data_IF_675796867369
#
_entry.id   IF_675796867369
#
_cell.length_a   1.000
_cell.length_b   1.000
_cell.length_c   1.000
_cell.angle_alpha   90.00
_cell.angle_beta   90.00
_cell.angle_gamma   90.00
#
_symmetry.space_group_name_H-M   'P 1'
#
loop_
_entity.id
_entity.type
_entity.pdbx_description
1 polymer ?
#
# COMPACT_ATOMS: atom_id res chain seq x y z
N UNK A 1 -26.73 -4.70 -14.53
CA UNK A 1 -25.65 -5.23 -14.56
C UNK A 1 -24.68 -3.79 -13.82
N UNK A 2 -24.08 -4.13 -12.28
CA UNK A 2 -23.08 -3.34 -11.99
C UNK A 2 -22.03 -2.85 -13.22
N UNK A 3 -21.87 -0.87 -13.12
CA UNK A 3 -20.92 -0.76 -14.60
C UNK A 3 -19.89 0.75 -13.71
N UNK A 4 -20.09 0.43 -12.31
CA UNK A 4 -19.42 1.45 -11.64
C UNK A 4 -19.31 0.87 -10.27
N UNK A 5 -17.65 0.66 -9.84
CA UNK A 5 -18.32 0.36 -8.36
C UNK A 5 -17.33 1.42 -7.65
N UNK A 6 -17.49 1.31 -6.87
CA UNK A 6 -16.70 2.56 -5.53
C UNK A 6 -16.34 1.54 -4.44
N UNK A 7 -14.78 1.59 -4.40
CA UNK A 7 -13.94 1.14 -3.35
C UNK A 7 -12.96 1.39 -1.73
N UNK A 8 -13.98 1.51 -1.08
CA UNK A 8 -13.27 1.87 0.12
C UNK A 8 -11.90 1.43 0.56
N UNK A 9 -11.09 2.17 0.72
CA UNK A 9 -9.24 1.60 1.02
C UNK A 9 -9.32 1.92 2.18
N UNK A 10 -9.27 1.16 3.37
CA UNK A 10 -8.73 1.14 4.60
C UNK A 10 -7.35 0.60 4.81
N UNK A 11 -6.88 1.70 5.72
CA UNK A 11 -5.37 0.40 6.07
C UNK A 11 -5.43 -0.39 6.64
N UNK A 12 -6.64 -1.06 6.72
CA UNK A 12 -6.63 -2.39 7.93
C UNK A 12 -6.45 -3.62 6.63
N UNK A 13 -6.45 -4.55 7.05
CA UNK A 13 -6.19 -6.37 6.60
C UNK A 13 -7.58 -6.10 5.62
N UNK A 14 -8.49 -5.76 6.19
CA UNK A 14 -9.44 -6.20 5.23
C UNK A 14 -9.88 -5.25 4.43
N UNK A 15 -9.29 -4.31 4.15
CA UNK A 15 -9.45 -3.68 2.87
C UNK A 15 -8.52 -3.89 1.51
N UNK A 16 -7.61 -5.13 1.90
CA UNK A 16 -6.85 -6.30 0.48
C UNK A 16 -8.45 -6.82 0.18
N UNK A 17 -9.06 -7.82 0.80
CA UNK A 17 -10.21 -8.17 0.58
C UNK A 17 -11.07 -7.22 -0.40
N UNK A 18 -11.22 -6.55 -0.05
CA UNK A 18 -12.66 -5.49 -0.49
C UNK A 18 -11.85 -5.20 -2.27
N UNK A 19 -10.57 -4.61 -2.01
CA UNK A 19 -9.65 -4.22 -2.90
C UNK A 19 -9.48 -5.42 -4.27
N UNK A 20 -9.05 -6.68 -3.69
CA UNK A 20 -9.18 -8.18 -4.29
C UNK A 20 -10.45 -8.60 -5.16
N UNK A 21 -11.36 -8.84 -4.31
CA UNK A 21 -12.84 -8.84 -4.72
C UNK A 21 -13.49 -8.14 -5.43
N UNK A 22 -13.38 -6.38 -5.12
CA UNK A 22 -13.57 -5.67 -5.93
C UNK A 22 -13.20 -5.73 -7.57
N UNK A 23 -12.05 -5.82 -7.84
CA UNK A 23 -11.45 -5.85 -9.43
C UNK A 23 -11.35 -7.25 -9.54
N UNK A 24 -11.61 -8.10 -8.87
CA UNK A 24 -12.40 -9.42 -9.87
C UNK A 24 -13.71 -9.46 -10.29
N UNK A 25 -14.87 -8.72 -9.58
CA UNK A 25 -15.84 -8.59 -9.55
C UNK A 25 -15.82 -7.27 -10.77
N UNK A 26 -15.07 -6.54 -11.02
CA UNK A 26 -14.90 -5.70 -12.11
C UNK A 26 -14.66 -5.76 -13.28
N UNK A 27 -13.30 -6.90 -12.88
CA UNK A 27 -13.25 -7.40 -14.30
C UNK A 27 -13.87 -8.56 -14.82
N UNK A 28 -14.61 -9.19 -14.31
CA UNK A 28 -15.80 -10.50 -14.27
C UNK A 28 -16.88 -9.67 -15.21
N UNK A 29 -17.49 -8.47 -14.79
CA UNK A 29 -18.67 -7.72 -15.27
C UNK A 29 -18.16 -6.26 -16.68
N UNK A 30 -16.81 -6.49 -16.70
CA UNK A 30 -16.55 -5.26 -17.28
C UNK A 30 -16.57 -3.41 -16.76
N UNK A 31 -16.70 -3.84 -15.27
CA UNK A 31 -16.77 -2.35 -14.57
C UNK A 31 -15.78 -1.36 -14.31
N UNK A 32 -16.03 -0.37 -14.47
CA UNK A 32 -14.98 1.04 -13.90
C UNK A 32 -14.92 0.49 -12.68
N UNK A 33 -13.77 0.96 -11.72
CA UNK A 33 -13.59 1.44 -10.31
C UNK A 33 -13.04 2.18 -9.93
N UNK A 34 -13.84 2.90 -9.03
CA UNK A 34 -13.26 4.23 -8.54
C UNK A 34 -12.79 3.55 -6.71
N UNK A 35 -11.49 4.34 -6.36
CA UNK A 35 -10.91 4.17 -5.15
C UNK A 35 -11.18 5.47 -4.34
N UNK A 36 -11.08 4.87 -2.88
CA UNK A 36 -11.82 5.93 -2.13
C UNK A 36 -10.99 5.80 -1.17
N UNK A 37 -9.89 6.36 -0.53
CA UNK A 37 -8.81 6.41 0.97
C UNK A 37 -9.31 7.19 1.85
N UNK A 38 -9.73 6.58 2.90
CA UNK A 38 -9.96 7.08 3.98
C UNK A 38 -8.64 7.83 4.84
N UNK A 39 -8.86 8.96 5.05
CA UNK A 39 -7.72 9.63 6.01
C UNK A 39 -7.16 10.47 5.84
N UNK A 40 -6.80 10.96 4.30
CA UNK A 40 -6.29 11.85 3.83
C UNK A 40 -6.59 13.30 4.07
N UNK A 41 -6.31 14.13 4.86
CA UNK A 41 -6.75 15.65 4.95
C UNK A 41 -6.45 15.97 3.79
N UNK A 42 -7.26 16.97 3.11
CA UNK A 42 -7.51 17.54 2.01
C UNK A 42 -6.40 18.61 2.49
N UNK A 43 -4.94 19.00 2.10
CA UNK A 43 -4.26 19.75 2.03
C UNK A 43 -4.01 20.38 0.38
N UNK A 44 -3.66 21.97 0.64
CA UNK A 44 -4.02 22.79 -0.34
C UNK A 44 -3.58 22.47 -1.57
N UNK A 45 -4.08 22.74 -2.68
CA UNK A 45 -3.34 23.05 -4.07
C UNK A 45 -1.76 24.42 -4.22
N UNK A 46 -0.70 24.05 -4.08
CA UNK A 46 0.16 25.11 -4.93
C UNK A 46 1.50 24.45 -4.38
N UNK A 47 1.77 23.63 -5.85
CA UNK A 47 3.74 22.90 -5.76
C UNK A 47 3.52 21.54 -6.40
N UNK A 48 4.66 21.07 -6.91
CA UNK A 48 4.20 19.92 -7.62
C UNK A 48 4.83 18.40 -6.83
N UNK A 49 4.89 18.72 -5.42
CA UNK A 49 4.81 17.57 -4.32
C UNK A 49 3.55 17.20 -3.89
N UNK A 50 3.29 16.32 -4.74
CA UNK A 50 1.91 15.37 -3.87
C UNK A 50 2.45 14.48 -3.38
N UNK A 51 2.18 14.08 -2.52
CA UNK A 51 2.50 12.80 -1.94
C UNK A 51 1.58 11.45 -2.75
N UNK A 52 1.90 10.91 -4.11
CA UNK A 52 1.37 10.09 -4.59
C UNK A 52 1.83 8.58 -4.23
N UNK A 53 2.04 8.45 -2.66
CA UNK A 53 2.16 6.84 -2.67
C UNK A 53 1.61 5.67 -2.48
N UNK A 54 -0.28 6.35 -1.87
CA UNK A 54 -0.95 5.26 -1.44
C UNK A 54 -1.66 4.99 -3.20
N UNK A 55 -1.81 6.61 -3.88
CA UNK A 55 -2.45 6.17 -4.60
C UNK A 55 -1.42 5.63 -5.87
N UNK A 56 -0.24 5.29 -6.19
CA UNK A 56 1.02 4.62 -6.99
C UNK A 56 0.54 2.79 -6.30
N UNK A 57 0.03 2.73 -5.38
CA UNK A 57 -0.16 1.41 -5.10
C UNK A 57 -1.52 1.10 -5.84
N UNK A 58 -2.58 1.87 -5.84
CA UNK A 58 -3.82 1.53 -5.66
C UNK A 58 -3.86 1.69 -6.91
N UNK A 59 -3.32 2.69 -8.22
CA UNK A 59 -3.01 2.57 -9.57
C UNK A 59 -2.32 1.30 -9.87
N UNK A 60 -1.16 1.35 -9.35
CA UNK A 60 -0.75 -0.10 -9.97
C UNK A 60 -1.12 -1.48 -9.82
N UNK A 61 -2.10 -1.96 -8.95
CA UNK A 61 -3.02 -2.80 -8.59
C UNK A 61 -4.13 -2.67 -9.81
N UNK A 62 -4.79 -1.69 -9.72
CA UNK A 62 -5.79 -1.29 -10.94
C UNK A 62 -5.23 -1.11 -12.07
N UNK A 63 -3.79 -1.23 -12.67
CA UNK A 63 -3.62 -1.48 -14.26
C UNK A 63 -3.29 -2.71 -14.43
N UNK A 64 -2.81 -3.46 -13.05
CA UNK A 64 -1.99 -5.08 -13.14
C UNK A 64 -3.33 -5.78 -13.72
N UNK A 65 -4.57 -5.49 -13.03
CA UNK A 65 -5.48 -6.25 -13.07
C UNK A 65 -6.79 -5.58 -14.79
N UNK A 66 -5.70 -4.68 -15.78
CA UNK A 66 -6.24 -4.26 -16.60
C UNK A 66 -7.45 -3.30 -16.68
N UNK A 67 -7.79 -2.56 -15.53
CA UNK A 67 -9.10 -2.38 -15.30
C UNK A 67 -8.63 -0.19 -15.50
N UNK A 68 -10.16 0.16 -15.86
CA UNK A 68 -10.08 1.80 -15.88
C UNK A 68 -10.79 1.90 -14.23
N UNK A 69 -9.90 2.87 -14.02
CA UNK A 69 -9.83 3.04 -12.71
C UNK A 69 -9.82 4.76 -12.75
N UNK A 70 -10.10 5.45 -11.58
CA UNK A 70 -9.92 6.80 -10.72
C UNK A 70 -9.89 6.25 -9.53
N UNK A 71 -9.08 7.55 -9.05
CA UNK A 71 -8.83 7.45 -7.57
C UNK A 71 -9.56 9.00 -6.80
N UNK A 72 -10.06 8.83 -6.44
CA UNK A 72 -10.85 10.10 -5.62
C UNK A 72 -10.45 10.53 -4.30
N UNK A 73 -9.74 11.55 -4.26
CA UNK A 73 -9.53 12.50 -3.53
C UNK A 73 -10.90 12.61 -2.61
N UNK A 74 -10.81 12.46 -1.07
CA UNK A 74 -11.76 12.75 -0.12
C UNK A 74 -12.17 13.95 -0.36
N UNK A 75 -12.05 15.07 -1.22
CA UNK A 75 -12.51 16.65 -1.56
C UNK A 75 -12.84 17.27 -2.90
N UNK A 76 -14.00 17.10 -3.77
CA UNK A 76 -14.23 17.40 -4.45
C UNK A 76 -15.41 17.96 -4.50
N UNK A 77 -15.66 19.72 -4.16
CA UNK A 77 -16.97 20.45 -4.50
C UNK A 77 -16.74 20.12 -6.30
N UNK A 78 -18.02 19.74 -6.72
CA UNK A 78 -18.32 19.94 -7.62
C UNK A 78 -18.65 22.02 -7.80
N UNK A 79 -17.90 22.37 -8.47
CA UNK A 79 -17.83 23.77 -9.29
C UNK A 79 -18.82 23.72 -10.36
N UNK A 80 -20.00 24.36 -9.96
CA UNK A 80 -20.90 25.43 -11.04
C UNK A 80 -22.15 25.26 -10.65
N UNK A 81 -22.25 26.16 -9.80
CA UNK A 81 -23.58 27.27 -9.59
C UNK A 81 -22.97 28.33 -8.41
N UNK A 82 -23.53 29.91 -8.51
CA UNK A 82 -23.05 30.99 -8.18
C UNK A 82 -24.26 31.45 -7.23
N UNK A 83 -24.11 31.16 -5.86
CA UNK A 83 -24.70 32.05 -4.98
C UNK A 83 -24.27 32.66 -3.99
N UNK A 84 -24.43 34.09 -3.89
CA UNK A 84 -23.65 34.68 -2.75
C UNK A 84 -23.99 34.79 -1.48
N UNK A 85 -23.44 35.26 -0.57
CA UNK A 85 -23.32 35.19 1.04
C UNK A 85 -22.83 34.88 2.02
N UNK A 86 -22.29 35.73 2.45
CA UNK A 86 -22.13 35.75 3.98
C UNK A 86 -20.27 34.89 4.20
N UNK A 87 -19.66 35.86 5.01
CA UNK A 87 -18.26 35.23 5.65
C UNK A 87 -18.30 35.24 7.17
N UNK A 88 -19.14 34.18 7.49
CA UNK A 88 -19.43 34.07 9.23
C UNK A 88 -19.54 32.91 9.37
N UNK A 89 -18.95 31.56 9.22
CA UNK A 89 -19.01 30.45 9.70
C UNK A 89 -17.91 29.68 9.52
N UNK A 90 -17.42 29.19 10.74
CA UNK A 90 -15.95 28.75 10.90
C UNK A 90 -16.36 26.96 9.62
N UNK A 91 -14.76 27.46 9.85
CA UNK A 91 -14.10 25.70 8.97
C UNK A 91 -14.93 24.95 9.54
N UNK A 92 -15.52 23.82 8.37
CA UNK A 92 -15.98 22.14 8.67
C UNK A 92 -14.46 21.93 8.75
N UNK A 93 -13.91 20.70 9.39
CA UNK A 93 -12.93 20.01 8.61
C UNK A 93 -13.15 19.25 7.95
N UNK A 94 -12.25 18.48 7.46
CA UNK A 94 -12.10 17.17 6.38
C UNK A 94 -13.47 16.37 6.31
N UNK A 95 -13.83 17.26 4.81
CA UNK A 95 -15.32 16.85 4.88
C UNK A 95 -15.83 15.02 4.68
N UNK A 96 -16.23 15.13 5.85
CA UNK A 96 -16.87 13.86 6.31
C UNK A 96 -18.08 12.95 5.03
N UNK A 97 -17.65 13.46 4.05
CA UNK A 97 -18.49 12.77 2.76
C UNK A 97 -18.68 11.22 3.01
N UNK A 98 -19.95 10.59 3.47
CA UNK A 98 -20.37 9.00 3.73
C UNK A 98 -20.61 8.50 2.43
N UNK A 99 -19.29 7.78 2.22
CA UNK A 99 -19.06 6.79 0.85
C UNK A 99 -20.83 6.54 0.24
N UNK A 100 -21.45 6.41 1.15
CA UNK A 100 -22.93 6.42 0.10
C UNK A 100 -23.40 7.56 -0.69
N UNK A 101 -22.71 8.45 0.17
CA UNK A 101 -22.85 10.00 -0.63
C UNK A 101 -22.09 10.31 -1.94
N UNK A 102 -20.76 9.43 -1.80
CA UNK A 102 -19.85 10.24 -2.51
C UNK A 102 -20.30 8.95 -4.31
N UNK A 103 -20.57 7.61 -3.36
CA UNK A 103 -21.00 7.02 -4.40
C UNK A 103 -22.15 7.74 -5.43
N UNK A 104 -23.02 8.36 -4.84
CA UNK A 104 -24.29 9.09 -5.77
C UNK A 104 -23.64 10.25 -6.50
N UNK A 105 -22.50 10.91 -6.04
CA UNK A 105 -21.97 12.08 -6.63
C UNK A 105 -20.92 11.28 -7.68
N UNK A 106 -20.98 10.89 -7.67
CA UNK A 106 -19.83 9.84 -8.84
C UNK A 106 -19.78 8.97 -9.88
N UNK A 107 -21.39 8.91 -9.49
CA UNK A 107 -22.70 7.99 -10.25
C UNK A 107 -22.00 5.95 -10.10
N UNK A 108 -21.54 6.12 -9.14
CA UNK A 108 -21.32 4.61 -8.44
C UNK A 108 -22.93 3.99 -8.23
N UNK A 109 -22.81 2.72 -8.63
CA UNK A 109 -23.77 1.82 -9.15
C UNK A 109 -23.98 0.58 -7.48
N UNK A 110 -22.38 0.50 -7.34
CA UNK A 110 -22.09 -0.20 -6.14
C UNK A 110 -20.71 0.12 -5.28
N UNK A 111 -21.28 -0.02 -4.16
CA UNK A 111 -20.25 0.24 -3.19
C UNK A 111 -19.35 -0.97 -2.52
N UNK A 112 -18.43 -1.73 -2.65
CA UNK A 112 -17.58 -2.68 -2.01
C UNK A 112 -17.06 -2.51 -1.13
N UNK A 113 -17.32 -3.14 0.27
CA UNK A 113 -16.09 -2.75 1.78
C UNK A 113 -15.87 -3.80 2.39
N UNK A 114 -15.01 -4.03 2.75
CA UNK A 114 -13.93 -5.17 3.58
C UNK A 114 -14.94 -6.12 4.54
N UNK A 115 -15.32 -6.79 5.33
CA UNK A 115 -16.15 -7.42 6.44
C UNK A 115 -15.11 -6.71 7.59
N UNK A 116 -16.03 -6.65 8.14
CA UNK A 116 -15.33 -5.88 10.29
C UNK A 116 -14.67 -7.14 10.20
N UNK A 117 -13.28 -6.92 10.74
CA UNK A 117 -12.76 -7.89 11.85
C UNK A 117 -13.44 -8.33 12.93
N UNK A 118 -13.42 -9.34 13.84
CA UNK A 118 -14.33 -10.12 14.77
C UNK A 118 -14.56 -8.69 16.26
N UNK A 119 -13.29 -8.21 16.06
CA UNK A 119 -12.65 -7.52 17.32
C UNK A 119 -12.34 -5.80 16.71
N UNK A 120 -13.73 -5.21 15.62
CA UNK A 120 -13.35 -3.99 15.23
C UNK A 120 -14.20 -3.06 16.46
N UNK A 121 -13.67 -2.01 16.56
CA UNK A 121 -14.28 -0.87 17.08
C UNK A 121 -15.80 -0.75 17.35
N UNK A 122 -15.89 -0.30 18.47
CA UNK A 122 -17.99 0.04 17.98
C UNK A 122 -18.54 1.12 16.96
N UNK A 123 -17.14 2.27 16.65
CA UNK A 123 -17.25 3.33 15.86
C UNK A 123 -17.12 3.13 14.50
N UNK A 124 -16.32 1.86 14.03
CA UNK A 124 -16.46 1.30 12.78
C UNK A 124 -17.50 0.09 12.67
N UNK A 125 -18.02 -0.16 13.82
CA UNK A 125 -19.55 -0.94 13.82
C UNK A 125 -20.68 0.15 13.46
N UNK A 126 -20.52 1.18 14.18
CA UNK A 126 -21.34 2.32 13.84
C UNK A 126 -21.50 2.81 12.68
N UNK A 127 -20.26 3.14 12.59
CA UNK A 127 -20.25 3.58 10.87
C UNK A 127 -20.60 2.71 9.55
N UNK A 128 -20.26 1.54 9.73
CA UNK A 128 -20.62 0.22 9.17
C UNK A 128 -22.34 0.26 8.81
N UNK A 129 -22.81 0.23 10.25
CA UNK A 129 -24.54 0.28 10.13
C UNK A 129 -24.83 1.34 9.84
N UNK A 130 -24.84 2.38 9.59
CA UNK A 130 -25.03 3.82 8.76
C UNK A 130 -25.16 3.58 7.45
N UNK A 131 -24.09 3.27 7.24
CA UNK A 131 -23.89 3.48 5.71
C UNK A 131 -24.47 2.21 5.21
N UNK A 132 -24.96 1.23 6.06
CA UNK A 132 -26.27 -0.19 5.47
C UNK A 132 -27.32 0.48 5.77
N UNK A 133 -27.61 1.46 6.22
CA UNK A 133 -29.00 1.67 6.74
C UNK A 133 -29.28 3.25 6.09
N UNK A 134 -28.39 3.92 5.27
CA UNK A 134 -28.69 5.13 4.53
C UNK A 134 -28.15 5.43 3.40
N UNK A 135 -27.05 4.45 2.86
CA UNK A 135 -26.91 4.62 1.98
C UNK A 135 -28.10 4.26 0.54
N UNK A 136 -27.89 5.24 -0.39
CA UNK A 136 -29.23 4.65 -1.67
C UNK A 136 -28.44 3.68 -2.72
N UNK A 137 -27.01 3.50 -3.04
CA UNK A 137 -26.10 2.50 -3.40
C UNK A 137 -26.12 1.65 -3.12
N UNK A 138 -26.71 0.09 -3.67
CA UNK A 138 -26.18 -1.25 -3.22
C UNK A 138 -24.63 -1.53 -2.47
N UNK A 139 -24.25 -1.75 -1.41
CA UNK A 139 -23.74 -2.00 -0.58
C UNK A 139 -23.09 -3.91 -0.59
N UNK A 140 -21.82 -3.78 -1.04
CA UNK A 140 -21.19 -5.10 -1.10
C UNK A 140 -20.18 -5.25 -0.29
N UNK A 141 -20.45 -6.26 1.21
CA UNK A 141 -19.64 -6.73 2.00
C UNK A 141 -18.84 -7.77 1.49
N UNK A 142 -17.65 -8.09 1.07
CA UNK A 142 -16.75 -9.04 0.80
C UNK A 142 -16.53 -9.58 2.40
N UNK A 143 -16.79 -10.89 2.24
CA UNK A 143 -16.30 -11.75 3.17
C UNK A 143 -15.02 -11.68 3.51
N UNK A 144 -14.41 -11.91 4.47
CA UNK A 144 -12.89 -12.24 5.14
C UNK A 144 -13.33 -14.23 5.91
N UNK A 145 -13.59 -15.10 5.32
CA UNK A 145 -13.20 -16.10 5.34
C UNK A 145 -12.08 -17.03 5.27
N UNK A 146 -10.97 -16.35 6.04
CA UNK A 146 -9.61 -16.99 5.77
C UNK A 146 -9.25 -18.07 6.69
N UNK A 147 -8.12 -19.18 6.29
CA UNK A 147 -7.56 -20.03 7.64
C UNK A 147 -6.74 -18.78 8.30
N UNK A 148 -6.40 -19.11 9.92
CA UNK A 148 -5.77 -18.29 10.73
C UNK A 148 -4.04 -18.32 10.36
N UNK A 149 -3.48 -19.18 9.59
CA UNK A 149 -2.61 -19.18 9.13
C UNK A 149 -2.40 -18.30 8.06
N UNK A 150 -3.48 -18.35 6.97
CA UNK A 150 -3.50 -17.69 5.96
C UNK A 150 -3.28 -16.12 6.76
N UNK A 151 -4.19 -15.29 7.27
CA UNK A 151 -4.39 -14.28 8.04
C UNK A 151 -2.81 -14.08 8.99
N UNK A 152 -2.22 -14.62 9.34
CA UNK A 152 -1.15 -14.09 10.05
C UNK A 152 -0.19 -13.82 9.09
N UNK A 153 0.32 -14.97 8.17
CA UNK A 153 1.23 -14.69 6.63
C UNK A 153 0.77 -13.49 5.85
N UNK A 154 -0.22 -13.00 5.77
CA UNK A 154 -0.64 -12.13 5.05
C UNK A 154 -0.17 -10.48 6.29
N UNK A 155 -1.08 -10.57 7.35
CA UNK A 155 -0.72 -9.87 8.20
C UNK A 155 0.84 -9.36 8.48
N UNK A 156 1.78 -10.13 8.43
CA UNK A 156 3.21 -10.49 8.88
C UNK A 156 3.79 -9.38 7.30
N UNK A 157 3.56 -9.89 6.08
CA UNK A 157 3.17 -9.03 4.67
C UNK A 157 3.35 -7.74 4.67
N UNK A 158 2.03 -7.44 5.03
CA UNK A 158 1.66 -5.87 5.00
C UNK A 158 2.54 -5.56 6.26
N UNK A 159 2.34 -5.79 7.55
CA UNK A 159 3.33 -5.00 8.64
C UNK A 159 4.81 -5.04 7.67
N UNK A 160 5.51 -5.66 6.90
CA UNK A 160 6.51 -5.28 6.70
C UNK A 160 5.97 -4.03 4.96
N UNK A 161 5.10 -3.93 3.99
CA UNK A 161 5.10 -2.82 3.51
C UNK A 161 4.79 -1.96 4.68
N UNK A 162 3.85 -1.78 5.45
CA UNK A 162 3.49 -0.52 6.21
C UNK A 162 5.06 0.00 6.89
N UNK A 163 6.17 -1.13 7.25
CA UNK A 163 6.97 -0.44 7.77
C UNK A 163 8.21 0.61 6.22
N UNK A 164 8.16 -0.53 5.82
CA UNK A 164 8.63 0.44 4.39
C UNK A 164 7.96 1.66 4.02
N UNK A 165 6.80 1.69 3.87
CA UNK A 165 5.78 2.99 3.78
C UNK A 165 6.12 3.76 4.76
N UNK A 166 6.84 3.73 6.02
CA UNK A 166 6.56 4.56 6.79
C UNK A 166 7.92 5.27 7.08
N UNK A 167 8.93 4.24 6.20
CA UNK A 167 10.64 4.31 6.04
C UNK A 167 10.91 5.42 4.67
N UNK A 168 10.41 5.21 3.59
CA UNK A 168 10.14 5.72 2.35
C UNK A 168 9.53 7.74 3.12
N UNK A 169 8.54 7.54 3.72
CA UNK A 169 7.86 9.05 4.64
C UNK A 169 8.70 9.62 4.98
N UNK A 170 9.22 9.06 5.84
CA UNK A 170 11.14 9.46 6.88
C UNK A 170 11.88 9.77 5.86
N UNK A 171 11.99 9.18 4.99
CA UNK A 171 13.20 10.10 3.84
C UNK A 171 12.61 11.49 3.21
N UNK A 172 11.50 11.11 2.31
CA UNK A 172 11.04 12.22 1.81
C UNK A 172 10.71 13.45 2.66
N UNK A 173 10.10 13.23 3.90
CA UNK A 173 10.22 14.37 5.09
C UNK A 173 11.41 15.21 5.08
N UNK A 174 12.74 13.60 5.37
CA UNK A 174 14.09 14.95 5.49
C UNK A 174 14.35 15.45 4.32
N UNK A 175 14.07 15.29 2.95
CA UNK A 175 14.44 16.02 1.90
C UNK A 175 13.65 17.25 1.77
N UNK A 176 12.18 16.97 1.89
CA UNK A 176 11.09 18.37 1.14
C UNK A 176 10.92 19.62 2.25
N UNK A 177 11.69 19.61 3.39
CA UNK A 177 11.12 20.81 4.70
C UNK A 177 11.43 22.31 3.71
N UNK A 178 10.42 22.98 3.62
CA UNK A 178 10.46 24.50 3.43
C UNK A 178 11.72 25.27 4.49
N UNK A 179 10.56 25.34 5.65
CA UNK A 179 11.36 25.48 6.43
C UNK A 179 12.54 24.96 7.16
N UNK A 180 12.55 23.74 6.87
CA UNK A 180 14.45 23.77 7.42
C UNK A 180 15.17 23.92 6.68
N UNK A 181 14.75 25.15 5.66
CA UNK A 181 16.13 25.70 5.26
C UNK A 181 16.99 26.51 6.76
N UNK A 182 15.78 27.33 7.39
CA UNK A 182 16.39 28.07 8.63
C UNK A 182 16.71 27.52 10.03
N UNK A 183 16.24 26.57 9.81
CA UNK A 183 16.61 25.42 10.90
C UNK A 183 17.91 24.29 10.28
N UNK A 184 17.76 24.10 9.71
CA UNK A 184 19.04 23.12 8.56
C UNK A 184 20.51 23.70 9.02
N UNK A 185 20.82 25.52 8.84
CA UNK A 185 21.99 25.96 9.28
C UNK A 185 22.65 25.67 10.61
N UNK A 186 21.63 25.46 11.64
CA UNK A 186 21.72 24.59 13.18
C UNK A 186 22.28 23.31 13.19
N UNK A 187 21.15 22.84 12.47
CA UNK A 187 21.15 21.18 12.90
C UNK A 187 21.64 20.04 11.67
N UNK A 188 22.14 20.55 10.15
CA UNK A 188 22.54 20.19 9.39
C UNK A 188 23.19 18.88 9.61
N UNK A 189 24.53 18.57 10.40
CA UNK A 189 24.90 17.17 10.69
C UNK A 189 23.85 15.79 10.90
N UNK A 190 23.11 16.80 12.04
CA UNK A 190 22.00 15.72 12.56
C UNK A 190 20.59 15.68 11.25
N UNK A 191 20.30 16.23 10.53
CA UNK A 191 19.62 16.04 9.19
C UNK A 191 20.27 15.11 8.44
N UNK A 192 21.45 15.20 7.83
CA UNK A 192 22.02 14.09 7.03
C UNK A 192 22.35 12.82 7.33
N UNK A 193 22.31 12.53 9.10
CA UNK A 193 22.75 11.53 9.63
C UNK A 193 21.20 10.24 10.06
N UNK A 194 20.13 11.17 9.84
CA UNK A 194 18.76 10.88 9.58
C UNK A 194 18.47 10.24 8.74
N UNK A 195 19.12 10.76 7.44
CA UNK A 195 18.86 10.80 5.65
C UNK A 195 19.52 8.79 5.83
N UNK A 196 20.97 9.55 6.25
CA UNK A 196 21.94 8.09 5.67
C UNK A 196 21.00 6.70 7.02
N UNK A 197 21.11 7.01 7.93
CA UNK A 197 20.05 6.16 8.51
C UNK A 197 18.78 5.65 8.47
N UNK A 198 17.78 6.01 7.81
CA UNK A 198 16.85 5.38 6.99
C UNK A 198 17.43 5.09 5.55
N UNK A 199 18.67 5.67 5.03
CA UNK A 199 18.92 4.81 3.68
C UNK A 199 19.29 3.52 4.08
N UNK A 200 19.89 2.96 5.05
CA UNK A 200 20.39 1.87 5.93
C UNK A 200 19.45 1.03 5.93
N UNK A 201 18.43 1.69 7.19
CA UNK A 201 17.27 1.06 7.12
C UNK A 201 16.49 0.53 5.95
N UNK A 202 16.04 1.31 5.25
CA UNK A 202 15.68 0.62 3.75
C UNK A 202 16.23 -0.32 3.12
N UNK A 203 17.70 -0.52 2.85
CA UNK A 203 18.52 -1.57 2.46
C UNK A 203 18.43 -2.61 3.60
N UNK A 204 18.69 -2.86 4.87
CA UNK A 204 17.67 -3.82 5.13
C UNK A 204 16.53 -4.47 5.12
N UNK A 205 15.90 -3.22 5.40
CA UNK A 205 14.41 -4.53 5.14
C UNK A 205 13.61 -4.39 3.99
N UNK A 206 14.52 -4.08 2.10
CA UNK A 206 14.69 -4.90 1.40
C UNK A 206 15.33 -6.01 1.07
N UNK A 207 16.45 -6.34 1.74
CA UNK A 207 17.22 -7.14 1.68
C UNK A 207 16.55 -8.67 2.16
N UNK A 208 15.81 -8.26 3.50
CA UNK A 208 15.28 -8.69 4.49
C UNK A 208 13.84 -9.50 3.85
N UNK A 209 13.08 -8.94 3.10
CA UNK A 209 12.01 -8.83 1.40
C UNK A 209 12.56 -9.79 1.00
N UNK A 210 13.81 -9.60 0.20
CA UNK A 210 14.17 -10.45 -0.88
C UNK A 210 14.76 -11.95 -0.95
N UNK A 211 14.99 -11.85 0.45
CA UNK A 211 15.91 -12.99 0.53
C UNK A 211 15.03 -14.38 1.93
N UNK A 212 14.24 -13.61 2.80
CA UNK A 212 14.16 -14.20 3.92
C UNK A 212 13.21 -14.02 4.35
N UNK A 213 11.83 -13.26 3.62
CA UNK A 213 10.75 -13.15 4.31
C UNK A 213 9.87 -14.13 3.73
N UNK A 214 9.02 -14.16 4.25
CA UNK A 214 7.95 -14.64 4.35
C UNK A 214 7.16 -14.74 2.84
N UNK A 215 6.93 -13.15 2.45
CA UNK A 215 6.75 -13.28 1.17
C UNK A 215 7.58 -13.69 -0.08
N UNK A 216 9.11 -14.07 0.08
CA UNK A 216 9.84 -14.52 -0.69
C UNK A 216 9.57 -15.91 -0.74
N UNK A 217 8.95 -16.35 0.15
CA UNK A 217 8.57 -18.01 0.48
C UNK A 217 7.05 -18.33 0.05
N UNK A 218 6.31 -17.07 -0.08
CA UNK A 218 4.59 -17.17 -0.51
C UNK A 218 4.79 -17.02 -1.98
N UNK A 219 5.86 -16.01 -2.02
CA UNK A 219 6.16 -16.07 -4.16
C UNK A 219 6.48 -17.44 -4.83
N UNK A 220 6.84 -18.40 -4.36
CA UNK A 220 8.00 -19.42 -4.27
C UNK A 220 6.64 -20.54 -4.39
N UNK A 221 5.90 -20.23 -3.27
CA UNK A 221 5.19 -21.78 -3.33
C UNK A 221 3.84 -21.56 -4.60
N UNK A 222 3.59 -19.93 -4.61
CA UNK A 222 2.77 -19.46 -6.10
C UNK A 222 3.01 -19.80 -7.22
N UNK A 223 4.62 -19.75 -7.51
CA UNK A 223 4.97 -20.16 -8.44
C UNK A 223 4.80 -21.72 -9.01
N UNK A 224 4.66 -22.69 -7.55
CA UNK A 224 4.53 -24.42 -7.84
C UNK A 224 3.24 -24.35 -8.28
N UNK A 225 2.53 -23.69 -7.89
CA UNK A 225 0.91 -23.69 -7.48
C UNK A 225 0.18 -23.35 -8.59
N UNK A 226 0.47 -22.38 -9.30
CA UNK A 226 -0.54 -21.49 -10.48
C UNK A 226 0.65 -20.76 -11.68
N UNK A 227 0.96 -21.46 -12.46
CA UNK A 227 1.45 -21.02 -14.02
C UNK A 227 1.23 -20.05 -14.47
N UNK A 228 -0.64 -19.85 -14.23
CA UNK A 228 -1.40 -18.59 -14.54
C UNK A 228 -0.70 -16.92 -13.91
N UNK A 229 -0.07 -17.13 -12.64
CA UNK A 229 0.75 -16.47 -11.84
C UNK A 229 2.33 -15.71 -12.69
N UNK A 230 3.03 -16.97 -13.45
CA UNK A 230 4.55 -16.44 -13.32
C UNK A 230 4.59 -15.48 -14.68
N UNK A 231 3.91 -15.12 -15.18
CA UNK A 231 4.51 -13.50 -15.67
C UNK A 231 4.06 -12.51 -14.75
N UNK A 232 3.08 -12.17 -14.21
CA UNK A 232 3.10 -11.39 -13.11
C UNK A 232 4.36 -11.43 -11.53
N UNK A 233 4.78 -12.39 -11.52
CA UNK A 233 6.12 -12.94 -10.47
C UNK A 233 7.12 -12.41 -11.45
N UNK A 234 7.45 -12.62 -12.71
CA UNK A 234 8.59 -12.27 -13.59
C UNK A 234 8.42 -11.01 -13.77
N UNK A 235 7.07 -10.06 -13.69
CA UNK A 235 7.38 -8.64 -13.60
C UNK A 235 8.23 -8.04 -12.28
N UNK A 236 7.36 -8.81 -11.29
CA UNK A 236 7.92 -8.32 -10.01
C UNK A 236 9.55 -8.72 -10.03
N UNK A 237 9.85 -9.74 -10.39
CA UNK A 237 11.59 -9.80 -10.13
C UNK A 237 12.25 -8.48 -11.23
N UNK A 238 11.67 -8.10 -12.94
CA UNK A 238 11.93 -6.97 -13.28
C UNK A 238 11.90 -5.48 -12.40
N UNK A 239 10.96 -5.64 -11.46
CA UNK A 239 10.86 -4.48 -10.95
C UNK A 239 11.54 -4.21 -9.56
N UNK A 240 11.91 -5.66 -8.89
CA UNK A 240 13.05 -5.27 -7.99
C UNK A 240 14.57 -5.34 -8.45
N UNK A 241 15.22 -5.73 -9.25
CA UNK A 241 16.01 -5.46 -10.23
C UNK A 241 15.97 -3.85 -10.60
N UNK A 242 15.16 -3.27 -11.28
CA UNK A 242 15.08 -1.87 -10.92
C UNK A 242 15.22 -0.52 -9.94
N UNK A 243 14.45 -1.35 -8.90
CA UNK A 243 14.20 -0.69 -7.59
C UNK A 243 15.85 -0.80 -7.03
N UNK A 244 16.58 -2.07 -6.60
CA UNK A 244 17.72 -2.24 -6.22
C UNK A 244 19.17 -1.02 -7.16
N UNK A 245 19.06 -0.98 -8.39
CA UNK A 245 19.42 0.07 -9.04
C UNK A 245 19.25 1.21 -8.46
N UNK A 246 18.00 1.60 -8.72
CA UNK A 246 17.90 3.19 -7.76
C UNK A 246 17.71 3.10 -6.60
N UNK A 247 17.57 2.03 -5.81
CA UNK A 247 18.47 2.47 -4.30
C UNK A 247 19.83 2.50 -4.64
N UNK A 248 20.83 1.56 -4.93
CA UNK A 248 22.19 1.76 -5.06
C UNK A 248 22.64 3.40 -5.30
N UNK A 249 21.97 3.76 -6.64
CA UNK A 249 21.84 5.47 -6.94
C UNK A 249 21.82 6.17 -5.65
N UNK A 250 21.02 5.62 -5.18
CA UNK A 250 20.69 7.07 -4.12
C UNK A 250 21.51 6.78 -3.47
N UNK A 251 22.07 5.47 -2.33
CA UNK A 251 23.15 5.19 -1.59
C UNK A 251 24.78 6.29 -2.15
N UNK A 252 25.24 6.36 -3.73
CA UNK A 252 26.09 6.93 -4.19
C UNK A 252 25.76 8.41 -3.95
N UNK A 253 24.70 8.95 -4.31
CA UNK A 253 24.39 10.08 -4.44
C UNK A 253 24.16 10.70 -2.89
N UNK A 254 24.13 9.72 -1.40
CA UNK A 254 24.15 10.51 -0.35
C UNK A 254 25.59 10.73 -0.09
N UNK A 255 26.26 9.62 -0.44
CA UNK A 255 27.82 9.49 -0.22
C UNK A 255 28.16 10.67 -1.16
N UNK A 256 27.95 10.92 -2.01
CA UNK A 256 28.80 12.50 -3.01
C UNK A 256 28.25 13.83 -1.79
N UNK A 257 27.50 14.05 -1.34
CA UNK A 257 27.00 15.02 -0.01
C UNK A 257 25.49 14.87 -0.32
N UNK A 258 24.88 15.31 0.98
CA UNK A 258 23.88 15.99 0.75
C UNK A 258 23.82 18.07 1.52
N UNK A 259 22.68 18.58 1.32
CA UNK A 259 21.99 17.96 0.47
C UNK A 259 22.00 18.29 -1.11
N UNK A 260 20.80 17.15 -1.54
CA UNK A 260 21.03 17.20 -2.96
C UNK A 260 20.01 17.19 -4.11
N UNK A 261 19.62 18.04 -4.93
CA UNK A 261 18.51 18.31 -5.73
C UNK A 261 18.53 16.36 -6.29
N UNK A 262 19.36 16.12 -6.96
CA UNK A 262 19.42 14.99 -7.61
C UNK A 262 19.02 13.86 -6.50
N UNK A 263 19.77 13.60 -5.44
CA UNK A 263 18.78 12.96 -4.21
C UNK A 263 17.75 13.13 -4.09
N UNK A 264 17.07 14.42 -4.18
CA UNK A 264 15.42 14.20 -4.02
C UNK A 264 15.03 13.63 -4.91
N UNK A 265 15.12 13.80 -6.38
CA UNK A 265 14.65 13.40 -7.19
C UNK A 265 14.70 12.22 -7.94
N UNK A 266 15.55 11.36 -7.23
CA UNK A 266 16.04 9.98 -7.47
C UNK A 266 15.16 9.44 -5.89
N UNK A 267 14.87 9.95 -4.75
CA UNK A 267 14.18 9.32 -3.62
C UNK A 267 12.94 9.26 -4.06
N UNK A 268 12.37 10.47 -4.84
CA UNK A 268 10.67 10.32 -5.10
C UNK A 268 10.56 9.00 -6.35
N UNK A 269 11.29 9.01 -7.06
CA UNK A 269 11.71 7.94 -7.88
C UNK A 269 11.26 6.58 -7.67
N UNK A 270 11.99 6.21 -6.55
CA UNK A 270 12.62 5.25 -5.61
C UNK A 270 11.32 4.63 -4.68
N UNK A 271 10.46 5.89 -4.44
CA UNK A 271 9.75 5.73 -3.39
C UNK A 271 8.42 5.16 -4.15
N UNK A 272 8.26 5.85 -5.42
CA UNK A 272 7.12 5.11 -7.01
C UNK A 272 7.32 4.15 -7.20
N UNK A 273 8.47 3.27 -7.06
CA UNK A 273 8.74 2.23 -7.67
C UNK A 273 8.20 1.63 -6.95
N UNK A 274 8.32 1.65 -5.74
CA UNK A 274 8.71 0.56 -4.20
C UNK A 274 7.02 0.70 -3.82
N UNK A 275 6.05 2.02 -3.96
CA UNK A 275 5.10 1.67 -3.76
C UNK A 275 3.99 0.96 -4.86
N UNK A 276 4.28 1.25 -6.09
CA UNK A 276 3.77 0.51 -7.37
C UNK A 276 4.34 -1.07 -7.29
N UNK A 277 5.03 -1.39 -6.90
CA UNK A 277 5.29 -3.00 -6.43
C UNK A 277 4.78 -3.33 -5.43
N UNK A 278 4.35 -2.84 -3.82
CA UNK A 278 3.34 -3.01 -3.19
C UNK A 278 2.34 -3.03 -3.46
N UNK A 279 1.61 -2.50 -4.14
CA UNK A 279 0.57 -2.30 -5.18
C UNK A 279 0.10 -3.28 -6.08
N UNK A 280 0.89 -3.50 -6.77
CA UNK A 280 1.02 -5.14 -7.45
C UNK A 280 0.71 -6.45 -6.56
N UNK A 281 1.36 -6.31 -5.25
CA UNK A 281 1.92 -7.39 -4.74
C UNK A 281 0.26 -7.86 -3.81
N UNK A 282 -0.35 -6.78 -3.59
CA UNK A 282 -1.50 -6.03 -2.60
C UNK A 282 -2.75 -6.59 -3.92
N UNK A 283 -2.94 -6.23 -4.35
CA UNK A 283 -3.71 -5.76 -5.62
C UNK A 283 -3.84 -7.43 -6.63
N UNK A 284 -2.38 -8.19 -7.06
CA UNK A 284 -2.65 -9.03 -7.81
C UNK A 284 -2.58 -10.84 -7.31
N UNK A 285 -1.14 -10.33 -6.58
CA UNK A 285 -0.44 -11.57 -5.95
C UNK A 285 -0.78 -11.89 -4.51
N UNK A 286 -1.35 -11.14 -4.00
CA UNK A 286 -2.10 -11.56 -2.49
C UNK A 286 -3.86 -12.28 -3.07
N UNK A 287 -4.42 -12.09 -3.56
CA UNK A 287 -5.35 -12.28 -4.81
C UNK A 287 -5.13 -13.90 -5.06
N UNK A 288 -4.47 -13.92 -5.87
CA UNK A 288 -4.13 -14.90 -6.53
C UNK A 288 -3.45 -16.32 -5.78
N UNK A 289 -2.80 -15.78 -4.34
CA UNK A 289 -1.77 -16.49 -3.57
C UNK A 289 -3.69 -17.10 -2.47
N UNK A 290 -4.54 -16.63 -2.23
CA UNK A 290 -5.50 -16.78 -1.47
C UNK A 290 -6.26 -17.92 -2.29
N UNK A 291 -6.62 -17.56 -3.83
CA UNK A 291 -7.22 -18.54 -4.96
C UNK A 291 -6.73 -20.09 -5.59
N UNK A 292 -5.17 -19.84 -5.16
CA UNK A 292 -4.44 -20.59 -5.61
C UNK A 292 -3.49 -22.05 -4.81
N UNK A 293 -3.42 -21.24 -3.31
CA UNK A 293 -2.89 -21.95 -2.28
C UNK A 293 -3.48 -22.93 -1.13
N UNK A 294 -3.06 -23.62 -0.92
CA UNK A 294 -3.93 -25.15 0.29
C UNK A 294 -3.54 -24.24 1.71
N UNK A 295 -4.61 -24.67 2.36
CA UNK A 295 -4.32 -24.47 3.38
C UNK A 295 -3.06 -24.84 4.25
N UNK A 296 -2.71 -26.19 3.80
CA UNK A 296 -1.38 -26.87 3.96
C UNK A 296 0.00 -25.96 3.48
N UNK A 297 -0.19 -24.83 2.59
CA UNK A 297 0.70 -24.04 1.69
C UNK A 297 0.92 -23.14 3.31
N UNK A 298 -0.34 -22.52 3.64
CA UNK A 298 -0.51 -21.72 4.30
C UNK A 298 0.17 -21.77 5.58
N UNK A 299 0.02 -23.19 6.20
CA UNK A 299 1.03 -23.29 7.56
C UNK A 299 2.02 -23.49 7.59
N UNK A 300 2.41 -24.28 6.39
CA UNK A 300 4.29 -23.95 5.79
C UNK A 300 4.60 -22.39 6.06
N UNK A 301 3.65 -21.79 5.34
CA UNK A 301 4.06 -20.51 5.15
C UNK A 301 4.32 -19.68 6.60
N UNK A 302 3.15 -19.94 7.48
CA UNK A 302 2.87 -19.59 9.25
C UNK A 302 3.95 -20.21 9.52
N UNK A 303 4.56 -21.52 9.43
CA UNK A 303 5.61 -21.87 10.45
C UNK A 303 7.09 -21.50 10.47
N UNK A 304 7.31 -20.94 11.56
CA UNK A 304 8.84 -20.17 11.62
C UNK A 304 9.54 -20.56 11.33
N UNK A 305 10.56 -19.50 10.54
CA UNK A 305 11.55 -20.59 9.66
C UNK A 305 13.27 -20.92 10.47
N UNK A 306 13.13 -22.47 10.60
CA UNK A 306 14.18 -22.95 11.06
C UNK A 306 15.44 -21.91 10.45
N UNK A 307 15.98 -21.27 11.67
CA UNK A 307 17.05 -20.73 11.26
C UNK A 307 18.13 -21.52 11.01
N UNK A 308 18.68 -21.30 10.08
CA UNK A 308 19.83 -22.10 9.32
C UNK A 308 20.46 -22.50 10.75
N UNK A 309 20.91 -24.09 10.29
CA UNK A 309 21.61 -25.03 11.32
C UNK A 309 22.97 -24.20 11.72
N UNK A 310 22.80 -23.82 12.69
CA UNK A 310 24.30 -23.20 13.62
C UNK A 310 25.29 -24.23 13.09
N UNK A 311 26.36 -23.31 12.75
CA UNK A 311 27.83 -23.46 12.26
C UNK A 311 28.50 -24.92 12.57
N UNK A 312 28.15 -25.39 11.93
CA UNK A 312 29.06 -27.16 11.71
C UNK A 312 30.08 -26.84 11.96
N UNK A 313 30.59 -26.81 13.31
CA UNK A 313 31.95 -27.00 14.18
C UNK A 313 32.73 -27.84 13.39
N UNK A 314 33.80 -27.01 12.57
CA UNK A 314 34.93 -28.14 11.94
C UNK A 314 35.45 -29.23 13.27
N UNK A 315 35.43 -30.62 12.88
CA UNK A 315 36.35 -31.33 13.58
C UNK A 315 36.98 -31.51 14.50
N UNK A 316 36.61 -32.45 15.24
CA UNK A 316 37.64 -33.15 16.59
C UNK A 316 37.96 -34.27 15.58
N UNK A 317 39.19 -33.80 15.12
CA UNK A 317 40.02 -35.00 14.89
C UNK A 317 40.01 -35.93 15.99
N UNK A 318 40.17 -37.40 15.61
CA UNK A 318 40.98 -38.25 16.76
C UNK A 318 41.94 -38.52 16.33
N UNK A 319 43.06 -38.50 17.42
CA UNK A 319 44.27 -38.41 17.44
C UNK A 319 44.33 -40.04 17.53
N UNK A 320 45.52 -41.36 17.03
CA UNK A 320 45.80 -42.21 17.56
C UNK A 320 46.45 -42.14 19.03
#
# INVERSE_FOLDING_TARGET
>A
MYRHLLVTVDCVPGGIDAIGAALELARAVGARVTFVLAGTAPDSRLSGARMPAHDAKVEAAARAQGLSHVIAGAGRPAADHPAAGDPGAAYPAASDTSPGMLAGQLGCDLICVAALPHDADAAACAQRRVLLATSSVPVLVCPARHAAAELRVMARCLDAHRLLGETLQALMAASEGPSASMHRAANGANSTNGTLTALASLSALQDARLRTSVEARLFAALRRRAESTAAELDELDRQRRRDAHALDALLRLASDGLPSAAFDTAAAVYARGAFEQMGRIEGVIFPAARRYLTDADWIELDAPQARGAAATTPGAHPTD
#
